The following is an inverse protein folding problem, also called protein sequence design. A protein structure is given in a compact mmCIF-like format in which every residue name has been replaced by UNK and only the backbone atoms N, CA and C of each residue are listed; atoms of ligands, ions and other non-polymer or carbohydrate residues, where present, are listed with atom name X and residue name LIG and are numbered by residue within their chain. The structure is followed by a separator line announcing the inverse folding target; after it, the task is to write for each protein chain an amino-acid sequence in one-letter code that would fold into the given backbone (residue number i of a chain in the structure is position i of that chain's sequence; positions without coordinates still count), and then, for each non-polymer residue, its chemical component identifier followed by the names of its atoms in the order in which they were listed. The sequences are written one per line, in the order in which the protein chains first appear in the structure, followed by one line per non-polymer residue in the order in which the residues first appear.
data_IF_936775213986
#
_entry.id   IF_936775213986
#
_cell.length_a   1.000
_cell.length_b   1.000
_cell.length_c   1.000
_cell.angle_alpha   90.00
_cell.angle_beta   90.00
_cell.angle_gamma   90.00
#
_symmetry.space_group_name_H-M   'P 1'
#
loop_
_entity.id
_entity.type
_entity.pdbx_description
1 polymer ?
#
# COMPACT_ATOMS: atom_id res chain seq x y z
N UNK A 1 -12.37 5.80 -55.26
CA UNK A 1 -12.76 6.61 -54.59
C UNK A 1 -12.41 7.09 -52.94
N UNK A 2 -11.53 7.54 -52.36
CA UNK A 2 -11.06 8.53 -51.14
C UNK A 2 -12.48 9.15 -50.67
N UNK A 3 -12.45 9.04 -49.26
CA UNK A 3 -12.83 9.96 -48.30
C UNK A 3 -12.89 9.01 -46.84
N UNK A 4 -11.46 8.97 -46.41
CA UNK A 4 -11.19 10.41 -45.25
C UNK A 4 -12.10 10.38 -44.21
N UNK A 5 -11.85 10.12 -43.02
CA UNK A 5 -11.51 10.82 -41.77
C UNK A 5 -12.56 11.23 -40.68
N UNK A 6 -11.73 11.10 -39.23
CA UNK A 6 -12.31 11.86 -38.13
C UNK A 6 -13.39 10.59 -37.71
N UNK A 7 -13.21 10.22 -36.11
CA UNK A 7 -12.40 11.24 -35.00
C UNK A 7 -11.27 10.31 -34.43
N UNK A 8 -10.05 10.58 -34.48
CA UNK A 8 -9.27 10.37 -32.95
C UNK A 8 -9.89 11.09 -32.18
N UNK A 9 -9.43 10.70 -30.42
CA UNK A 9 -8.76 11.32 -29.48
C UNK A 9 -9.97 11.41 -28.17
N UNK A 10 -8.99 9.83 -27.57
CA UNK A 10 -8.70 10.33 -26.34
C UNK A 10 -7.33 9.99 -25.75
N UNK A 11 -6.58 10.63 -25.94
CA UNK A 11 -5.47 10.54 -25.20
C UNK A 11 -5.39 10.61 -23.46
N UNK A 12 -4.85 9.63 -23.45
CA UNK A 12 -4.11 9.46 -21.52
C UNK A 12 -3.59 8.73 -21.33
N UNK A 13 -2.19 9.35 -21.69
CA UNK A 13 -0.88 8.57 -21.17
C UNK A 13 -0.98 8.54 -20.07
N UNK A 14 -1.10 7.52 -19.58
CA UNK A 14 -0.14 6.92 -18.19
C UNK A 14 0.38 6.19 -18.92
N UNK A 15 1.62 6.46 -19.31
CA UNK A 15 2.77 5.56 -19.32
C UNK A 15 3.08 3.89 -18.54
N UNK A 16 2.03 3.21 -18.91
CA UNK A 16 2.59 1.11 -18.68
C UNK A 16 3.01 0.64 -19.21
N UNK A 17 4.99 0.76 -18.86
CA UNK A 17 5.85 0.15 -19.61
C UNK A 17 5.87 -1.07 -18.75
N UNK A 18 5.31 -2.31 -19.28
CA UNK A 18 5.47 -3.50 -19.60
C UNK A 18 6.27 -4.02 -19.50
N UNK A 19 7.44 -4.48 -19.05
CA UNK A 19 8.53 -5.17 -19.39
C UNK A 19 8.17 -6.82 -18.80
N UNK A 20 8.41 -7.83 -19.88
CA UNK A 20 8.10 -8.92 -19.36
C UNK A 20 9.40 -9.24 -20.19
N UNK A 21 9.60 -10.32 -19.16
CA UNK A 21 10.95 -10.86 -19.19
C UNK A 21 11.04 -12.47 -18.55
N UNK A 22 10.97 -13.19 -19.37
CA UNK A 22 10.34 -14.73 -19.14
C UNK A 22 11.95 -15.88 -17.75
N UNK A 23 11.19 -16.43 -17.50
CA UNK A 23 12.03 -17.75 -16.73
C UNK A 23 13.63 -17.18 -15.99
N UNK A 24 13.49 -17.39 -14.79
CA UNK A 24 14.49 -18.37 -14.35
C UNK A 24 13.94 -18.40 -12.58
N UNK A 25 13.99 -19.72 -12.04
CA UNK A 25 13.75 -20.49 -10.55
C UNK A 25 14.48 -19.19 -9.63
N UNK A 26 13.85 -18.24 -9.33
CA UNK A 26 14.01 -17.48 -7.46
C UNK A 26 12.84 -17.74 -6.73
N UNK A 27 12.41 -18.43 -5.80
CA UNK A 27 11.49 -18.52 -5.19
C UNK A 27 11.70 -17.50 -3.84
N UNK A 28 12.62 -16.72 -3.63
CA UNK A 28 13.09 -15.79 -3.01
C UNK A 28 13.29 -14.46 -3.62
N UNK A 29 13.22 -13.52 -2.70
CA UNK A 29 13.19 -11.50 -3.28
C UNK A 29 12.15 -10.94 -4.03
N UNK A 30 10.96 -11.07 -3.64
CA UNK A 30 9.64 -9.96 -4.16
C UNK A 30 9.18 -9.37 -2.74
N UNK A 31 9.85 -8.91 -1.88
CA UNK A 31 9.44 -7.79 -1.16
C UNK A 31 10.76 -6.37 -2.16
N UNK A 32 10.15 -6.89 -3.07
CA UNK A 32 10.77 -5.11 -3.66
C UNK A 32 9.29 -4.49 -3.37
N UNK A 33 9.83 -3.13 -3.01
CA UNK A 33 9.25 -1.59 -2.44
C UNK A 33 8.27 -1.67 -3.48
N UNK A 34 6.65 -2.01 -3.30
CA UNK A 34 5.75 -1.54 -4.16
C UNK A 34 5.39 -0.09 -4.05
N UNK A 35 6.10 0.84 -4.61
CA UNK A 35 6.25 2.35 -4.63
C UNK A 35 5.77 2.18 -5.80
N UNK A 36 4.42 1.42 -5.96
CA UNK A 36 3.54 2.12 -7.25
C UNK A 36 2.27 1.74 -6.40
N UNK A 37 1.40 3.11 -6.72
CA UNK A 37 0.50 3.55 -6.82
C UNK A 37 -0.43 2.85 -5.05
N UNK A 38 0.07 3.41 -3.89
CA UNK A 38 -0.32 3.19 -2.58
C UNK A 38 -1.83 3.65 -3.00
N UNK A 39 -2.59 2.38 -2.69
CA UNK A 39 -4.47 2.24 -2.88
C UNK A 39 -4.74 3.87 -1.98
N UNK A 40 -5.52 4.88 -2.79
CA UNK A 40 -5.49 6.16 -1.62
C UNK A 40 -6.44 5.72 -0.63
N UNK A 41 -7.39 4.74 -0.83
CA UNK A 41 -8.49 4.48 -0.48
C UNK A 41 -7.68 3.76 1.05
N UNK A 42 -6.79 3.10 1.31
CA UNK A 42 -5.90 2.54 2.31
C UNK A 42 -5.58 3.59 2.95
N UNK A 43 -4.71 4.64 2.76
CA UNK A 43 -4.71 5.65 3.11
C UNK A 43 -5.92 6.25 3.99
N UNK A 44 -6.61 6.65 3.52
CA UNK A 44 -7.99 7.17 3.57
C UNK A 44 -8.17 6.53 5.14
N UNK A 45 -8.68 5.21 4.72
CA UNK A 45 -8.86 4.30 6.40
C UNK A 45 -7.68 4.51 7.14
N UNK A 46 -6.75 4.84 6.96
CA UNK A 46 -5.37 5.04 7.83
C UNK A 46 -5.44 5.81 8.60
N UNK A 47 -5.68 6.93 7.71
CA UNK A 47 -6.01 8.28 8.39
C UNK A 47 -7.57 8.81 9.33
N UNK A 48 -8.18 7.51 8.91
CA UNK A 48 -9.69 7.50 9.58
C UNK A 48 -9.18 6.98 11.48
N UNK A 49 -8.59 5.82 11.15
CA UNK A 49 -8.02 5.72 12.45
C UNK A 49 -7.12 6.36 13.19
N UNK A 50 -6.25 7.30 12.75
CA UNK A 50 -5.69 8.25 13.37
C UNK A 50 -6.45 9.46 13.80
N UNK A 51 -7.54 9.73 13.25
CA UNK A 51 -8.64 10.91 13.49
C UNK A 51 -9.25 10.33 14.24
N UNK A 52 -9.03 9.23 14.91
CA UNK A 52 -10.12 8.28 15.88
C UNK A 52 -9.59 8.54 17.22
N UNK A 53 -7.88 8.49 16.86
CA UNK A 53 -7.46 7.96 18.14
C UNK A 53 -6.60 9.14 18.54
N UNK A 54 -6.10 9.53 17.74
CA UNK A 54 -4.74 11.02 17.99
C UNK A 54 -5.88 12.36 17.50
N UNK A 55 -7.00 12.42 16.82
CA UNK A 55 -7.33 13.52 16.10
C UNK A 55 -6.43 14.26 15.32
N UNK A 56 -5.56 13.06 14.36
CA UNK A 56 -4.79 13.53 13.04
C UNK A 56 -5.21 13.18 12.05
N UNK A 57 -4.74 13.81 10.81
CA UNK A 57 -4.81 12.71 9.25
C UNK A 57 -3.53 13.35 8.74
N UNK A 58 -2.56 11.91 8.56
CA UNK A 58 -1.24 12.62 8.12
C UNK A 58 -1.38 11.19 7.52
N UNK A 59 -1.24 11.75 5.58
CA UNK A 59 -1.07 10.83 4.63
C UNK A 59 0.95 10.33 4.33
N UNK A 60 1.47 10.99 5.29
CA UNK A 60 2.54 10.42 5.55
C UNK A 60 3.18 9.53 6.07
N UNK A 61 2.33 9.55 7.66
CA UNK A 61 2.19 8.77 8.89
C UNK A 61 1.92 7.51 8.12
N UNK A 62 0.51 7.39 7.63
CA UNK A 62 -0.36 6.32 7.03
C UNK A 62 0.89 5.91 6.05
N UNK A 63 1.46 6.36 5.12
CA UNK A 63 2.03 5.55 4.33
C UNK A 63 2.89 4.92 5.11
N UNK A 64 4.29 5.47 6.37
CA UNK A 64 5.01 5.30 6.47
C UNK A 64 4.85 4.07 7.48
N UNK A 65 3.63 4.21 7.86
CA UNK A 65 3.17 2.87 8.80
C UNK A 65 2.85 1.72 7.74
N UNK A 66 2.03 2.25 6.63
CA UNK A 66 1.68 1.13 5.66
C UNK A 66 3.32 0.48 5.20
N UNK A 67 4.11 1.15 5.07
CA UNK A 67 5.35 0.26 4.42
C UNK A 67 6.07 -0.53 5.86
N UNK A 68 5.85 0.39 6.31
CA UNK A 68 6.58 -0.56 7.85
C UNK A 68 5.90 -1.90 7.97
N UNK A 69 4.34 -2.33 7.93
CA UNK A 69 3.07 -3.21 7.93
C UNK A 69 3.58 -4.25 6.91
N UNK A 70 3.97 -3.53 5.56
CA UNK A 70 4.49 -4.76 4.42
C UNK A 70 5.59 -5.62 4.54
N UNK A 71 6.35 -4.83 5.58
CA UNK A 71 8.04 -5.29 5.55
C UNK A 71 7.45 -6.51 6.76
N UNK A 72 6.27 -6.68 7.55
CA UNK A 72 6.33 -7.49 9.12
C UNK A 72 5.15 -8.34 8.81
N UNK A 73 5.39 -9.58 8.81
CA UNK A 73 4.85 -10.87 8.45
C UNK A 73 3.32 -11.22 9.87
N UNK A 74 3.79 -10.29 11.00
CA UNK A 74 3.17 -10.56 11.85
C UNK A 74 3.04 -9.48 13.18
N UNK A 75 1.91 -9.26 13.61
CA UNK A 75 1.33 -8.03 14.26
C UNK A 75 2.22 -8.10 15.20
N UNK A 76 3.31 -8.99 16.41
CA UNK A 76 4.02 -8.91 17.47
C UNK A 76 5.20 -8.42 16.17
N UNK A 77 5.78 -8.45 14.85
CA UNK A 77 6.49 -7.51 14.40
C UNK A 77 6.22 -6.05 13.59
N UNK A 78 4.93 -5.50 13.69
CA UNK A 78 4.33 -4.72 13.97
C UNK A 78 4.45 -3.59 14.82
N UNK A 79 4.10 -4.08 16.04
CA UNK A 79 4.18 -3.63 17.18
C UNK A 79 5.58 -3.56 17.90
N UNK A 80 6.52 -4.18 17.66
CA UNK A 80 7.74 -4.09 17.84
C UNK A 80 8.59 -3.15 16.92
N UNK A 81 7.96 -3.25 15.65
CA UNK A 81 8.84 -2.31 14.67
C UNK A 81 8.01 -0.57 14.81
N UNK A 82 7.01 -0.51 15.28
CA UNK A 82 6.41 0.44 16.20
C UNK A 82 7.72 1.06 17.26
N UNK A 83 7.56 0.37 18.26
CA UNK A 83 7.90 0.60 19.18
C UNK A 83 9.76 0.90 18.86
N UNK A 84 10.62 0.52 18.23
CA UNK A 84 11.34 0.62 18.20
C UNK A 84 11.84 1.68 16.97
N UNK A 85 10.59 2.23 16.45
CA UNK A 85 10.95 3.04 15.02
C UNK A 85 10.86 4.69 16.13
N UNK A 86 11.03 5.81 15.03
CA UNK A 86 10.34 7.07 15.53
C UNK A 86 9.28 7.16 15.87
N UNK A 87 8.48 6.56 15.37
CA UNK A 87 6.78 6.09 15.63
C UNK A 87 6.68 5.96 17.48
N UNK A 88 7.41 5.53 17.78
CA UNK A 88 6.90 4.83 19.36
C UNK A 88 6.84 6.32 20.08
N UNK A 89 7.24 7.31 19.83
CA UNK A 89 7.19 8.72 20.20
C UNK A 89 5.97 9.21 19.99
N UNK A 90 5.16 8.51 19.36
CA UNK A 90 3.42 9.14 19.14
C UNK A 90 2.83 8.10 20.48
N UNK A 91 3.33 7.04 21.26
CA UNK A 91 2.65 6.08 22.06
C UNK A 91 1.55 5.46 21.61
N UNK A 92 1.85 4.82 20.64
CA UNK A 92 0.71 4.39 19.47
C UNK A 92 -0.26 3.64 20.59
N UNK A 93 -1.62 3.26 21.73
CA UNK A 93 -1.96 2.34 22.32
C UNK A 93 -2.10 1.20 21.28
N UNK A 94 -1.85 0.09 21.99
CA UNK A 94 -2.97 -1.05 21.53
C UNK A 94 -3.81 -1.33 20.72
N UNK A 95 -4.55 -0.65 21.36
CA UNK A 95 -6.00 -0.85 20.67
C UNK A 95 -5.93 -0.58 18.97
N UNK A 96 -5.32 0.50 18.89
CA UNK A 96 -4.68 1.82 17.50
C UNK A 96 -3.85 0.27 16.51
N UNK A 97 -3.07 -0.04 17.08
CA UNK A 97 -1.43 -1.22 16.35
C UNK A 97 -2.72 -2.22 15.81
N UNK A 98 -4.16 -2.54 16.45
CA UNK A 98 -4.68 -3.72 16.29
C UNK A 98 -5.26 -3.32 15.37
N UNK A 99 -6.24 -2.47 15.36
CA UNK A 99 -6.85 -1.83 14.16
C UNK A 99 -6.33 -1.62 13.30
N UNK A 100 -5.13 -0.72 12.80
CA UNK A 100 -4.32 -0.34 11.93
C UNK A 100 -3.76 -1.83 11.15
N UNK A 101 -3.42 -2.91 12.13
CA UNK A 101 -2.99 -4.05 11.45
C UNK A 101 -4.14 -4.94 10.79
N UNK A 102 -5.55 -4.88 11.16
CA UNK A 102 -6.51 -5.60 10.98
C UNK A 102 -7.16 -5.16 9.83
N UNK A 103 -6.87 -3.66 9.70
CA UNK A 103 -7.19 -2.71 8.24
C UNK A 103 -6.03 -3.39 7.35
N UNK A 104 -4.76 -2.82 7.38
CA UNK A 104 -4.38 -3.45 6.37
C UNK A 104 -3.65 -5.02 6.17
N UNK A 105 -3.89 -5.68 6.96
CA UNK A 105 -4.15 -7.25 6.60
C UNK A 105 -5.36 -7.95 5.72
N UNK A 106 -5.98 -6.60 5.82
CA UNK A 106 -7.37 -6.99 4.98
C UNK A 106 -7.06 -6.73 3.34
N UNK A 107 -6.44 -5.10 3.85
CA UNK A 107 -6.00 -4.93 2.22
C UNK A 107 -5.01 -5.76 1.59
N UNK A 108 -4.27 -6.45 2.48
CA UNK A 108 -2.62 -7.21 1.87
C UNK A 108 -3.52 -8.77 0.98
N UNK A 109 -4.79 -9.23 1.89
CA UNK A 109 -5.41 -9.96 1.49
C UNK A 109 -6.34 -9.88 0.08
N UNK A 110 -6.44 -8.44 -0.04
CA UNK A 110 -7.30 -8.11 -1.14
C UNK A 110 -6.43 -8.09 -2.44
N UNK A 111 -5.16 -7.34 -2.02
CA UNK A 111 -4.33 -7.13 -3.34
C UNK A 111 -3.60 -8.54 -3.60
N UNK A 112 -3.30 -9.60 -2.69
CA UNK A 112 -3.26 -11.13 -3.15
C UNK A 112 -3.87 -11.80 -3.79
N UNK A 113 -4.94 -11.50 -4.12
CA UNK A 113 -6.56 -11.97 -4.45
C UNK A 113 -6.35 -11.92 -5.86
N UNK A 114 -6.70 -10.30 -5.76
CA UNK A 114 -6.32 -9.42 -7.13
C UNK A 114 -5.42 -9.86 -8.17
N UNK A 115 -4.08 -10.58 -7.86
CA UNK A 115 -2.81 -10.91 -8.46
C UNK A 115 -3.31 -12.34 -9.32
N UNK A 116 -4.48 -12.58 -9.34
CA UNK A 116 -4.13 -14.41 -9.78
C UNK A 116 -5.73 -14.37 -10.71
N UNK A 117 -5.58 -13.60 -11.71
CA UNK A 117 -6.32 -13.33 -13.02
C UNK A 117 -5.02 -13.28 -14.40
#
# INVERSE_FOLDING_TARGET
MERKHFASKLKGESSFKRCETNNTSCITTLITPFKGSLDRKLIDCLNEIFDSYLGVQDDQLAQSVWDMVLSCPTLQDMSKAIKESELKMFDFPEELVFDMWGVVSDWKRKIEANGME
#
